data_IF_988924745481
#
_entry.id   IF_988924745481
#
_cell.length_a   1.000
_cell.length_b   1.000
_cell.length_c   1.000
_cell.angle_alpha   90.00
_cell.angle_beta   90.00
_cell.angle_gamma   90.00
#
_symmetry.space_group_name_H-M   'P 1'
#
loop_
_entity.id
_entity.type
_entity.pdbx_description
1 polymer ?
#
# COMPACT_ATOMS: atom_id res chain seq x y z
N UNK A 1 12.22 -27.27 -0.19
CA UNK A 1 10.93 -27.60 -1.59
C UNK A 1 10.27 -26.39 -1.53
N UNK A 2 10.05 -25.93 -2.71
CA UNK A 2 9.62 -24.95 -3.18
C UNK A 2 8.01 -24.62 -2.46
N UNK A 3 7.98 -23.76 -2.13
CA UNK A 3 6.24 -23.49 -1.53
C UNK A 3 5.15 -23.87 -2.93
N UNK A 4 4.08 -24.04 -2.13
CA UNK A 4 2.84 -23.89 -3.49
C UNK A 4 2.88 -22.57 -4.00
N UNK A 5 2.81 -21.63 -2.96
CA UNK A 5 2.52 -19.81 -3.32
C UNK A 5 3.88 -19.58 -4.21
N UNK A 6 5.43 -19.69 -3.63
CA UNK A 6 6.25 -19.47 -4.69
C UNK A 6 6.51 -20.26 -6.04
N UNK A 7 6.07 -21.49 -5.94
CA UNK A 7 5.74 -22.19 -7.47
C UNK A 7 4.87 -21.30 -8.14
N UNK A 8 3.38 -20.98 -7.54
CA UNK A 8 2.35 -20.46 -8.82
C UNK A 8 2.75 -18.92 -8.65
N UNK A 9 3.90 -18.24 -7.96
CA UNK A 9 4.30 -16.61 -7.72
C UNK A 9 5.33 -16.30 -9.08
N UNK A 10 6.10 -16.99 -9.48
CA UNK A 10 6.96 -17.41 -10.46
C UNK A 10 7.80 -15.87 -10.20
N UNK A 11 8.07 -15.44 -8.86
CA UNK A 11 8.31 -14.00 -8.74
C UNK A 11 9.77 -13.73 -8.94
N UNK A 12 10.67 -14.65 -9.65
CA UNK A 12 12.02 -14.09 -10.24
C UNK A 12 12.00 -12.97 -11.07
N UNK A 13 12.96 -12.00 -11.10
CA UNK A 13 12.63 -10.84 -11.56
C UNK A 13 11.80 -10.44 -12.18
N UNK A 14 10.66 -10.48 -11.00
CA UNK A 14 9.27 -9.87 -11.46
C UNK A 14 9.50 -8.39 -10.58
N UNK A 15 8.81 -7.74 -10.77
CA UNK A 15 8.20 -6.34 -9.69
C UNK A 15 7.23 -7.11 -9.16
N UNK A 16 6.65 -7.14 -7.89
CA UNK A 16 5.79 -7.73 -7.07
C UNK A 16 3.99 -7.02 -7.14
N UNK A 17 3.93 -5.89 -7.66
CA UNK A 17 3.09 -5.68 -8.07
C UNK A 17 2.86 -6.26 -9.69
N UNK A 18 3.43 -6.70 -10.43
CA UNK A 18 3.39 -7.36 -11.73
C UNK A 18 2.67 -8.94 -11.29
N UNK A 19 3.08 -9.18 -10.44
CA UNK A 19 3.40 -10.76 -9.69
C UNK A 19 1.52 -10.75 -9.32
N UNK A 20 0.92 -9.61 -8.37
CA UNK A 20 -0.33 -9.64 -7.82
C UNK A 20 -1.32 -9.61 -9.34
N UNK A 21 -0.96 -8.67 -10.49
CA UNK A 21 -1.38 -8.35 -11.74
C UNK A 21 -1.73 -9.59 -12.46
N UNK A 22 -0.81 -10.08 -12.92
CA UNK A 22 -0.67 -11.97 -13.05
C UNK A 22 -1.14 -12.89 -12.45
N UNK A 23 -1.07 -13.06 -11.04
CA UNK A 23 -2.12 -13.71 -10.24
C UNK A 23 -3.64 -13.83 -10.33
N UNK A 24 -4.14 -12.32 -9.82
CA UNK A 24 -5.30 -11.67 -10.50
C UNK A 24 -5.95 -12.29 -11.81
N UNK A 25 -5.32 -12.00 -12.94
CA UNK A 25 -5.43 -12.64 -14.26
C UNK A 25 -5.77 -13.98 -14.43
N UNK A 26 -4.81 -14.47 -13.99
CA UNK A 26 -4.40 -16.49 -14.10
C UNK A 26 -5.07 -16.58 -13.23
N UNK A 27 -5.47 -16.46 -12.17
CA UNK A 27 -5.64 -17.26 -10.98
C UNK A 27 -6.80 -16.45 -9.88
N UNK A 28 -7.51 -15.77 -10.37
CA UNK A 28 -8.18 -14.89 -9.83
C UNK A 28 -8.99 -15.23 -8.39
N UNK A 29 -8.89 -16.64 -8.09
CA UNK A 29 -9.72 -17.05 -7.36
C UNK A 29 -8.59 -17.53 -5.96
N UNK A 30 -7.65 -17.56 -6.50
CA UNK A 30 -6.54 -18.19 -5.73
C UNK A 30 -6.60 -17.16 -4.06
N UNK A 31 -6.02 -17.98 -3.06
CA UNK A 31 -6.60 -17.20 -1.81
C UNK A 31 -4.89 -16.50 -1.85
N UNK A 32 -4.98 -15.10 -1.42
CA UNK A 32 -3.91 -14.14 -1.29
C UNK A 32 -3.55 -14.09 0.04
N UNK A 33 -4.63 -14.25 1.09
CA UNK A 33 -4.08 -13.62 2.12
C UNK A 33 -6.15 -14.20 3.36
N UNK A 34 -5.59 -13.79 4.68
CA UNK A 34 -6.71 -13.72 5.35
C UNK A 34 -6.79 -12.76 6.32
N UNK A 35 -7.67 -11.48 6.83
CA UNK A 35 -7.96 -10.91 8.27
C UNK A 35 -9.00 -11.31 8.71
N UNK A 36 -8.37 -10.76 10.44
CA UNK A 36 -9.59 -11.27 10.89
C UNK A 36 -10.66 -9.46 10.74
N UNK A 37 -11.65 -9.86 10.58
CA UNK A 37 -12.53 -8.46 10.44
C UNK A 37 -14.04 -8.58 11.45
N UNK A 38 -14.19 -8.22 12.33
CA UNK A 38 -15.16 -8.02 13.40
C UNK A 38 -15.17 -9.28 13.85
N UNK A 39 -15.91 -10.46 14.09
CA UNK A 39 -16.15 -11.33 14.38
C UNK A 39 -15.41 -12.77 13.50
N UNK A 40 -15.67 -12.40 12.06
CA UNK A 40 -15.22 -13.20 10.99
C UNK A 40 -13.85 -13.10 10.93
N UNK A 41 -13.21 -14.38 10.13
CA UNK A 41 -12.46 -14.15 9.17
C UNK A 41 -12.67 -13.85 7.74
N UNK A 42 -12.21 -13.24 6.94
CA UNK A 42 -12.54 -12.77 5.28
C UNK A 42 -11.37 -13.26 4.82
N UNK A 43 -11.40 -14.27 3.59
CA UNK A 43 -10.14 -14.21 2.57
C UNK A 43 -10.46 -13.49 1.96
N UNK A 44 -9.28 -12.81 1.23
CA UNK A 44 -8.93 -12.09 0.16
C UNK A 44 -8.89 -13.32 -0.39
N UNK A 45 -8.77 -12.52 -1.91
CA UNK A 45 -8.37 -13.80 -3.39
C UNK A 45 -7.17 -12.67 -3.65
N UNK A 46 -6.64 -13.14 -4.93
CA UNK A 46 -5.63 -11.87 -6.06
C UNK A 46 -6.34 -11.22 -6.47
N UNK A 47 -7.75 -11.61 -7.22
CA UNK A 47 -8.72 -10.94 -7.91
C UNK A 47 -9.40 -9.36 -7.25
N UNK A 48 -9.22 -9.65 -5.84
CA UNK A 48 -9.70 -8.65 -4.59
C UNK A 48 -8.80 -7.81 -4.62
N UNK A 49 -7.44 -8.48 -4.29
CA UNK A 49 -6.42 -7.57 -3.59
C UNK A 49 -5.95 -6.76 -5.21
N UNK A 50 -6.16 -6.82 -6.10
CA UNK A 50 -5.78 -6.07 -7.52
C UNK A 50 -6.53 -5.09 -7.42
N UNK A 51 -7.76 -5.32 -7.12
CA UNK A 51 -9.17 -4.14 -7.16
C UNK A 51 -8.50 -3.33 -6.12
N UNK A 52 -8.38 -3.82 -5.33
CA UNK A 52 -7.99 -2.91 -3.74
C UNK A 52 -6.56 -1.92 -4.05
N UNK A 53 -5.76 -2.14 -4.76
CA UNK A 53 -4.56 -1.94 -5.27
C UNK A 53 -5.15 -0.88 -6.47
N UNK A 54 -6.23 -1.23 -7.11
CA UNK A 54 -6.01 0.03 -8.15
C UNK A 54 -7.17 0.95 -7.40
N UNK A 55 -7.83 0.98 -6.84
CA UNK A 55 -8.51 1.69 -6.10
C UNK A 55 -7.64 2.62 -4.77
N UNK A 56 -6.45 1.73 -4.27
CA UNK A 56 -6.00 2.92 -3.72
C UNK A 56 -5.10 3.35 -4.53
N UNK A 57 -4.82 3.00 -5.54
CA UNK A 57 -4.03 3.75 -6.98
C UNK A 57 -4.35 4.84 -7.39
N UNK A 58 -6.10 5.07 -7.68
CA UNK A 58 -6.54 6.28 -7.89
C UNK A 58 -6.67 7.33 -7.16
N UNK A 59 -7.14 6.57 -5.86
CA UNK A 59 -7.15 7.42 -5.05
C UNK A 59 -5.85 8.36 -3.99
N UNK A 60 -5.00 7.84 -4.49
CA UNK A 60 -3.64 8.68 -4.07
C UNK A 60 -3.19 9.51 -5.25
N UNK A 61 -3.33 8.81 -6.61
CA UNK A 61 -3.34 9.96 -7.96
C UNK A 61 -4.13 11.08 -7.62
N UNK A 62 -5.62 10.99 -7.63
CA UNK A 62 -6.74 11.96 -7.26
C UNK A 62 -6.14 12.86 -6.45
N UNK A 63 -5.90 12.40 -5.03
CA UNK A 63 -5.13 13.20 -3.99
C UNK A 63 -4.39 14.03 -4.05
N UNK A 64 -3.39 13.33 -4.37
CA UNK A 64 -1.98 13.91 -4.52
C UNK A 64 -1.50 14.97 -5.95
N UNK A 65 -3.05 14.72 -6.81
CA UNK A 65 -2.70 16.05 -7.98
C UNK A 65 -1.75 15.05 -9.59
N UNK A 66 -1.62 13.84 -9.27
CA UNK A 66 -0.45 13.08 -10.11
C UNK A 66 0.30 12.15 -9.93
N UNK A 67 0.52 10.76 -10.33
CA UNK A 67 2.16 10.23 -9.85
C UNK A 67 3.09 10.90 -9.58
N UNK A 68 3.67 9.85 -8.83
CA UNK A 68 5.16 10.87 -8.19
C UNK A 68 6.05 10.57 -8.95
N UNK A 69 7.85 10.46 -8.89
CA UNK A 69 8.25 9.93 -9.44
C UNK A 69 9.51 8.99 -9.29
N UNK A 70 9.51 8.04 -9.48
CA UNK A 70 10.25 6.22 -8.79
C UNK A 70 11.46 6.50 -9.16
N UNK A 71 12.16 7.79 -9.98
CA UNK A 71 13.19 7.59 -10.44
C UNK A 71 14.01 8.24 -9.87
N UNK A 72 14.00 9.44 -9.20
CA UNK A 72 14.80 10.12 -8.51
C UNK A 72 14.32 10.80 -7.32
N UNK A 73 14.79 10.34 -6.21
CA UNK A 73 14.39 10.51 -4.89
C UNK A 73 12.55 10.28 -4.63
N UNK A 74 12.09 9.05 -4.45
CA UNK A 74 10.69 8.87 -4.79
C UNK A 74 10.31 9.44 -2.91
N UNK A 75 9.13 10.19 -3.41
CA UNK A 75 8.67 11.00 -1.96
C UNK A 75 7.81 9.54 -1.55
N UNK A 76 7.74 9.94 -0.11
CA UNK A 76 7.35 9.24 1.09
C UNK A 76 6.29 9.11 1.42
N UNK A 77 5.07 8.50 1.21
CA UNK A 77 4.20 8.18 2.20
C UNK A 77 3.65 7.77 3.63
N UNK A 78 3.17 8.26 4.31
CA UNK A 78 3.28 7.35 5.91
C UNK A 78 1.39 6.69 5.29
N UNK A 79 1.28 5.67 5.91
CA UNK A 79 0.16 5.35 6.04
C UNK A 79 -0.15 4.49 7.58
N UNK A 80 -1.08 5.19 8.07
CA UNK A 80 -1.47 4.35 9.29
C UNK A 80 -3.25 3.91 9.29
N UNK A 81 -3.20 2.76 9.27
CA UNK A 81 -5.05 2.50 9.25
C UNK A 81 -4.87 1.09 10.12
N UNK A 82 -6.43 0.29 9.98
CA UNK A 82 -6.31 -1.00 10.70
C UNK A 82 -6.12 -1.81 10.19
N UNK A 83 -5.87 -3.16 11.01
CA UNK A 83 -5.11 -3.84 10.64
C UNK A 83 -5.62 -4.67 9.51
N UNK A 84 -5.86 -5.07 8.59
CA UNK A 84 -6.52 -5.56 7.25
C UNK A 84 -5.52 -5.38 5.90
N UNK A 85 -5.70 -5.79 4.88
CA UNK A 85 -5.44 -5.98 3.36
C UNK A 85 -4.94 -4.79 3.23
N UNK A 86 -5.92 -3.94 3.62
CA UNK A 86 -5.16 -2.12 2.97
C UNK A 86 -3.66 -2.08 3.41
N UNK A 87 -3.08 -2.71 4.32
CA UNK A 87 -1.71 -2.32 4.39
C UNK A 87 -0.76 -3.05 3.19
N UNK A 88 -1.28 -4.12 2.78
CA UNK A 88 -0.52 -4.86 1.65
C UNK A 88 -0.72 -3.84 0.38
N UNK A 89 -2.24 -3.55 0.47
CA UNK A 89 -2.74 -3.11 -1.31
C UNK A 89 -1.85 -1.78 -1.26
N UNK A 90 -1.28 -0.80 0.11
CA UNK A 90 -0.95 0.67 -0.37
C UNK A 90 0.44 0.56 -0.56
N UNK A 91 1.04 -0.69 -0.11
CA UNK A 91 2.68 -0.72 -0.55
C UNK A 91 2.42 -0.98 -2.13
N UNK A 92 1.57 -1.74 -2.49
CA UNK A 92 1.67 -2.25 -3.97
C UNK A 92 1.07 -1.37 -5.05
N UNK A 93 -0.03 -0.07 -4.48
CA UNK A 93 -0.66 0.91 -4.85
C UNK A 93 0.43 2.35 -5.05
N UNK A 94 1.25 2.41 -3.52
CA UNK A 94 2.67 3.42 -3.70
C UNK A 94 3.52 3.33 -4.83
N UNK A 95 3.82 2.04 -4.83
CA UNK A 95 4.45 1.44 -5.28
C UNK A 95 4.20 1.63 -7.01
N UNK A 96 2.52 1.42 -7.58
CA UNK A 96 2.49 1.56 -8.83
C UNK A 96 2.57 3.10 -9.39
N UNK A 97 2.45 3.64 -8.22
CA UNK A 97 2.01 5.30 -8.35
C UNK A 97 3.16 6.35 -8.61
N UNK A 98 4.17 5.70 -8.49
CA UNK A 98 5.63 6.11 -8.50
C UNK A 98 5.90 7.12 -6.98
N UNK A 99 5.52 6.23 -5.61
CA UNK A 99 5.68 6.88 -3.98
C UNK A 99 6.70 5.59 -3.57
N UNK A 100 6.74 5.56 -2.69
CA UNK A 100 7.39 4.90 -0.97
C UNK A 100 6.52 4.78 -0.34
N UNK A 101 6.22 3.51 0.22
CA UNK A 101 5.45 3.56 1.39
C UNK A 101 6.48 3.67 2.58
N UNK A 102 5.92 4.17 3.40
CA UNK A 102 6.63 4.12 5.08
C UNK A 102 5.79 3.57 6.08
N UNK A 103 5.50 1.83 6.47
CA UNK A 103 4.80 1.86 7.23
C UNK A 103 5.31 1.52 8.43
N UNK A 104 4.88 2.82 9.19
CA UNK A 104 5.43 2.79 10.44
C UNK A 104 4.48 1.97 11.36
N UNK A 105 5.27 1.55 12.59
CA UNK A 105 4.49 1.06 13.44
C UNK A 105 3.80 2.12 14.73
N UNK A 106 2.47 2.02 14.33
CA UNK A 106 1.84 2.94 15.62
C UNK A 106 2.08 2.55 16.71
N UNK A 107 2.87 1.55 17.36
CA UNK A 107 3.32 2.24 18.78
C UNK A 107 4.61 2.53 18.95
N UNK A 108 5.11 3.18 18.00
CA UNK A 108 6.59 3.91 18.22
C UNK A 108 5.99 5.31 19.22
N UNK A 109 7.29 5.82 19.95
CA UNK A 109 7.12 7.10 20.82
C UNK A 109 7.17 8.30 19.84
N UNK A 110 6.40 9.38 20.47
CA UNK A 110 6.10 10.54 19.60
C UNK A 110 7.68 10.98 19.03
N UNK A 111 8.68 10.68 19.94
CA UNK A 111 10.03 11.09 19.78
C UNK A 111 10.81 10.39 18.43
N UNK A 112 10.10 9.52 18.59
CA UNK A 112 10.69 8.18 17.61
C UNK A 112 10.19 8.59 16.26
N UNK A 113 8.54 9.21 16.02
CA UNK A 113 7.91 9.25 15.01
C UNK A 113 8.02 10.70 14.54
N UNK A 114 8.51 12.05 15.43
CA UNK A 114 9.75 13.06 14.64
C UNK A 114 10.56 12.29 14.27
N UNK A 115 11.78 11.84 14.60
CA UNK A 115 13.15 11.39 14.28
C UNK A 115 12.95 10.66 13.02
N UNK A 116 11.90 9.95 12.92
CA UNK A 116 11.84 8.44 11.47
C UNK A 116 11.24 9.69 10.37
N UNK A 117 9.97 10.72 10.71
CA UNK A 117 9.56 11.49 9.61
C UNK A 117 10.71 12.35 9.33
N UNK A 118 11.32 13.28 10.18
CA UNK A 118 12.38 13.78 9.76
C UNK A 118 13.36 13.15 8.91
N UNK A 119 13.82 12.30 9.18
CA UNK A 119 14.64 11.43 8.64
C UNK A 119 14.56 10.84 7.19
N UNK A 120 13.33 10.90 6.83
CA UNK A 120 12.71 10.22 5.72
C UNK A 120 11.58 11.24 4.91
N UNK A 121 11.81 12.27 5.18
CA UNK A 121 11.17 13.77 4.97
C UNK A 121 9.82 13.69 4.56
N UNK A 122 9.00 12.80 5.56
CA UNK A 122 7.63 12.76 4.82
C UNK A 122 6.76 13.78 5.25
N UNK A 123 5.81 14.09 4.04
CA UNK A 123 5.04 15.64 3.97
C UNK A 123 3.85 14.66 4.23
N UNK A 124 3.75 13.47 3.50
CA UNK A 124 1.81 13.13 3.97
C UNK A 124 2.08 11.95 5.05
N UNK A 125 0.89 11.88 5.42
CA UNK A 125 0.41 10.91 6.27
C UNK A 125 -0.91 10.60 5.66
N UNK A 126 -1.15 9.07 5.56
CA UNK A 126 -2.79 8.77 4.79
C UNK A 126 -3.36 7.34 6.03
N UNK A 127 -4.59 7.90 6.08
CA UNK A 127 -4.83 7.22 7.12
C UNK A 127 -5.97 6.39 6.79
N UNK A 128 -6.92 5.64 7.27
CA UNK A 128 -8.43 5.35 7.23
C UNK A 128 -9.75 6.37 7.54
N UNK A 129 -10.71 6.30 6.92
CA UNK A 129 -11.95 6.70 7.72
C UNK A 129 -12.75 5.95 8.45
N UNK A 130 -13.40 5.75 9.70
CA UNK A 130 -12.38 6.76 10.83
C UNK A 130 -11.26 6.67 11.07
N UNK A 131 -10.34 7.67 11.56
CA UNK A 131 -9.03 8.41 11.60
C UNK A 131 -8.83 7.53 12.98
N UNK A 132 -7.76 6.07 12.80
CA UNK A 132 -7.29 4.92 14.20
C UNK A 132 -7.07 5.98 15.35
N UNK A 133 -7.18 5.77 16.70
CA UNK A 133 -6.67 6.65 17.86
C UNK A 133 -5.17 6.70 17.47
N UNK A 134 -4.45 5.92 17.11
CA UNK A 134 -2.72 5.37 16.93
C UNK A 134 -2.45 6.82 15.65
N UNK A 135 -2.84 6.85 14.87
CA UNK A 135 -2.97 7.68 13.58
C UNK A 135 -3.29 9.02 14.23
N UNK A 136 -4.62 9.44 14.98
CA UNK A 136 -4.44 10.68 15.72
C UNK A 136 -3.34 11.32 16.83
N UNK A 137 -2.96 10.26 17.42
CA UNK A 137 -1.58 10.60 18.08
C UNK A 137 -0.43 10.61 17.19
N UNK A 138 -0.30 10.63 16.25
CA UNK A 138 0.76 10.69 15.11
C UNK A 138 0.61 12.14 14.30
N UNK A 139 -0.99 12.28 13.75
CA UNK A 139 -1.56 13.43 13.59
C UNK A 139 -1.10 15.01 14.38
N UNK A 140 -1.57 14.65 15.65
CA UNK A 140 -1.02 15.91 16.84
C UNK A 140 0.15 16.32 16.73
N UNK A 141 1.15 14.92 16.89
CA UNK A 141 2.54 14.81 16.99
C UNK A 141 3.32 15.52 15.92
N UNK A 142 3.25 15.12 15.14
CA UNK A 142 4.12 15.32 13.51
C UNK A 142 3.44 16.84 12.97
N UNK A 143 2.38 17.01 12.84
CA UNK A 143 1.36 17.81 12.22
C UNK A 143 1.78 17.75 11.06
N UNK A 144 2.01 16.80 9.94
CA UNK A 144 2.48 16.65 8.59
C UNK A 144 1.64 17.38 7.68
N UNK A 145 2.83 18.44 6.80
CA UNK A 145 1.83 19.22 5.80
C UNK A 145 0.24 18.57 5.22
N UNK A 146 0.28 17.38 4.89
CA UNK A 146 -0.79 16.77 4.10
C UNK A 146 -1.29 15.41 4.95
N UNK A 147 -2.39 15.42 4.93
CA UNK A 147 -3.23 14.66 5.96
C UNK A 147 -4.14 13.81 4.69
N UNK A 148 -4.25 12.85 4.35
CA UNK A 148 -4.87 12.25 3.09
C UNK A 148 -5.84 11.06 3.69
N UNK A 149 -7.00 10.64 3.29
CA UNK A 149 -7.93 9.74 4.16
C UNK A 149 -8.24 8.40 2.82
N UNK A 150 -8.18 7.34 2.87
CA UNK A 150 -8.47 6.55 2.16
C UNK A 150 -9.90 5.65 1.80
N UNK A 151 -10.58 5.17 0.71
CA UNK A 151 -11.40 4.94 1.00
C UNK A 151 -11.58 3.84 1.82
N UNK A 152 -12.65 3.20 2.29
CA UNK A 152 -13.14 2.15 3.20
C UNK A 152 -12.69 0.73 2.85
N UNK A 153 -12.64 0.17 3.51
CA UNK A 153 -12.63 -1.47 3.07
C UNK A 153 -13.93 -1.79 2.11
N UNK A 154 -15.62 -1.92 2.67
CA UNK A 154 -16.22 -2.36 2.06
C UNK A 154 -16.05 -1.39 0.60
N UNK A 155 -16.22 -0.39 0.40
CA UNK A 155 -15.76 0.14 -0.53
C UNK A 155 -14.91 -0.23 -1.92
N UNK A 156 -13.91 -0.51 -1.48
CA UNK A 156 -12.68 -1.30 -2.26
C UNK A 156 -12.84 -2.27 -2.70
N UNK A 157 -13.69 -3.11 -1.98
CA UNK A 157 -14.22 -4.60 -2.43
C UNK A 157 -15.47 -4.64 -3.23
N UNK A 158 -16.64 -3.53 -2.67
CA UNK A 158 -17.74 -2.95 -3.77
C UNK A 158 -17.55 -2.40 -4.88
N UNK A 159 -16.72 -1.65 -5.38
CA UNK A 159 -16.51 -0.62 -6.26
C UNK A 159 -15.74 -1.71 -7.55
N UNK A 160 -15.80 -1.70 -8.56
CA UNK A 160 -14.48 -2.17 -9.75
C UNK A 160 -14.10 -0.65 -10.01
N UNK A 161 -12.39 -0.89 -9.77
CA UNK A 161 -11.60 0.42 -10.37
C UNK A 161 -10.70 -0.32 -11.68
N UNK A 162 -10.68 0.96 -12.73
CA UNK A 162 -9.64 0.75 -13.57
C UNK A 162 -8.38 -0.06 -13.44
N UNK A 163 -8.07 -0.90 -13.98
CA UNK A 163 -6.32 -1.04 -13.70
C UNK A 163 -5.48 -0.19 -13.99
N UNK A 164 -4.67 0.03 -12.88
CA UNK A 164 -3.29 0.63 -12.94
C UNK A 164 -2.21 0.06 -13.08
N UNK A 165 -1.83 0.54 -14.33
CA UNK A 165 -0.55 -0.50 -14.68
C UNK A 165 0.87 0.39 -14.59
N UNK A 166 1.78 -0.11 -13.56
CA UNK A 166 3.13 -0.14 -13.70
C UNK A 166 4.24 -0.49 -14.85
N UNK A 167 3.70 1.02 -15.65
CA UNK A 167 5.15 0.71 -17.14
C UNK A 167 6.07 0.62 -17.20
N UNK A 168 6.93 -0.09 -15.82
CA UNK A 168 8.38 0.03 -15.72
C UNK A 168 8.60 -1.83 -15.35
N UNK A 169 9.45 -1.94 -15.44
CA UNK A 169 9.95 -3.62 -15.19
C UNK A 169 11.07 -3.73 -14.40
N UNK A 170 11.36 -4.88 -13.76
CA UNK A 170 12.39 -5.46 -12.71
C UNK A 170 13.50 -4.50 -12.95
N UNK A 171 14.24 -4.34 -14.01
CA UNK A 171 15.62 -3.80 -14.15
C UNK A 171 15.29 -2.44 -13.79
N UNK A 172 14.42 -1.69 -14.09
CA UNK A 172 14.29 -0.22 -13.57
C UNK A 172 14.20 0.14 -12.60
N UNK A 173 13.36 -0.36 -11.86
CA UNK A 173 12.77 -0.22 -10.18
C UNK A 173 14.11 -1.62 -8.94
N UNK A 174 14.87 -2.42 -9.78
CA UNK A 174 15.62 -3.64 -8.48
C UNK A 174 16.27 -2.72 -7.63
N UNK A 175 16.61 -1.42 -7.87
CA UNK A 175 17.72 -0.79 -6.76
C UNK A 175 17.11 0.48 -6.62
N UNK A 176 15.37 0.51 -6.36
CA UNK A 176 14.67 1.41 -5.53
C UNK A 176 14.23 1.02 -4.59
N UNK A 177 13.67 1.97 -3.37
CA UNK A 177 13.32 1.52 -2.56
C UNK A 177 11.75 1.06 -2.93
N UNK A 178 11.25 -0.11 -2.37
CA UNK A 178 9.73 -0.46 -2.47
C UNK A 178 8.71 0.28 -0.89
N UNK A 179 9.22 -0.48 -0.44
CA UNK A 179 8.59 0.30 0.98
C UNK A 179 9.94 0.89 2.19
N UNK A 180 9.53 1.34 3.23
CA UNK A 180 10.42 1.48 4.46
C UNK A 180 9.40 1.00 5.93
N UNK A 181 10.24 0.14 6.58
CA UNK A 181 9.53 -0.51 7.76
C UNK A 181 10.43 -0.04 9.18
#
# INVERSE_FOLDING_TARGET
>A
MVSEHERVARAANCLLPHVVDRLARERPNARYGEWVMGSGVTIVTYAELANVVNGLAWSLIDQLGGPGSSETHPAVLTYVGPNDVRYSAMVFAAAKVGYVLFATSPRNSTAAHRALFDRLQCQTLVTSDPVPPAASTILEAIKPPRHLKVPSIEELFEKRYPPYVLDKDFQHLRHKPFIVL
#
